data_IF_799071084127
#
_entry.id   IF_799071084127
#
_cell.length_a   1.000
_cell.length_b   1.000
_cell.length_c   1.000
_cell.angle_alpha   90.00
_cell.angle_beta   90.00
_cell.angle_gamma   90.00
#
_symmetry.space_group_name_H-M   'P 1'
#
loop_
_entity.id
_entity.type
_entity.pdbx_description
1 polymer ?
#
# COMPACT_ATOMS: atom_id res chain seq x y z
N UNK A 1 36.50 -0.20 71.75
CA UNK A 1 35.33 0.47 71.66
C UNK A 1 35.77 1.28 70.21
N UNK A 2 35.23 1.07 69.34
CA UNK A 2 35.28 2.20 68.14
C UNK A 2 33.90 1.68 67.43
N UNK A 3 33.58 3.02 67.30
CA UNK A 3 32.28 2.93 66.41
C UNK A 3 32.91 3.16 64.71
N UNK A 4 32.00 2.20 64.19
CA UNK A 4 31.81 1.90 62.96
C UNK A 4 30.52 3.20 62.30
N UNK A 5 30.91 4.04 61.95
CA UNK A 5 29.70 5.07 60.79
C UNK A 5 29.86 4.52 59.69
N UNK A 6 28.58 4.06 58.84
CA UNK A 6 28.02 3.44 57.73
C UNK A 6 28.20 4.69 57.16
N UNK A 7 29.02 5.17 55.99
CA UNK A 7 28.87 5.97 55.40
C UNK A 7 27.50 5.60 53.88
N UNK A 8 26.86 6.46 54.10
CA UNK A 8 25.53 6.79 53.35
C UNK A 8 26.05 6.78 52.13
N UNK A 9 26.27 5.83 50.98
CA UNK A 9 26.34 6.23 49.19
C UNK A 9 25.66 6.47 48.88
N UNK A 10 24.99 7.53 48.74
CA UNK A 10 23.54 7.63 47.77
C UNK A 10 23.99 7.67 46.16
N UNK A 11 23.67 6.45 45.90
CA UNK A 11 23.84 5.88 43.94
C UNK A 11 22.52 6.96 43.56
N UNK A 12 22.60 7.91 43.13
CA UNK A 12 21.81 8.75 42.18
C UNK A 12 22.29 8.13 40.35
N UNK A 13 20.66 6.93 40.40
CA UNK A 13 21.08 6.40 39.33
C UNK A 13 20.37 7.50 38.54
N UNK A 14 21.20 8.13 37.60
CA UNK A 14 20.83 9.41 36.73
C UNK A 14 19.73 8.72 35.40
N UNK A 15 18.96 8.55 34.92
CA UNK A 15 17.91 7.45 34.03
C UNK A 15 18.00 8.80 32.93
N UNK A 16 19.40 8.52 32.13
CA UNK A 16 19.37 8.81 31.17
C UNK A 16 18.69 8.06 29.85
N UNK A 17 17.37 8.26 29.41
CA UNK A 17 16.70 7.80 28.15
C UNK A 17 16.95 7.96 27.16
N UNK A 18 17.66 7.00 26.24
CA UNK A 18 18.29 7.04 24.96
C UNK A 18 16.93 7.59 24.40
N UNK A 19 16.71 9.03 23.96
CA UNK A 19 15.83 9.39 22.81
C UNK A 19 16.38 8.16 21.65
N UNK A 20 15.33 6.84 21.23
CA UNK A 20 15.28 6.13 20.52
C UNK A 20 14.60 7.30 18.91
N UNK A 21 15.40 7.86 18.86
CA UNK A 21 15.40 8.53 17.39
C UNK A 21 14.60 6.98 16.24
N UNK A 22 13.46 7.38 16.22
CA UNK A 22 12.84 6.17 15.27
C UNK A 22 13.40 6.35 13.61
N UNK A 23 14.36 5.53 13.58
CA UNK A 23 14.92 5.53 12.81
C UNK A 23 13.97 5.31 11.32
N UNK A 24 13.58 6.12 10.35
CA UNK A 24 13.38 6.00 9.57
C UNK A 24 13.60 4.80 8.40
N UNK A 25 12.68 3.71 8.59
CA UNK A 25 12.29 2.19 8.21
C UNK A 25 12.38 2.75 6.91
N UNK A 26 13.36 2.14 5.83
CA UNK A 26 13.13 2.24 4.40
C UNK A 26 11.99 1.51 3.82
N UNK A 27 11.74 2.35 3.20
CA UNK A 27 9.72 2.21 3.04
C UNK A 27 10.40 0.54 2.12
N UNK A 28 9.61 -0.28 2.30
CA UNK A 28 9.67 -2.03 1.39
C UNK A 28 8.99 -1.82 0.17
N UNK A 29 9.82 -0.87 -0.75
CA UNK A 29 9.38 -0.78 -1.91
C UNK A 29 10.31 0.31 -2.64
N UNK A 30 11.18 0.81 -2.11
CA UNK A 30 12.22 1.99 -2.65
C UNK A 30 13.40 1.28 -3.44
N UNK A 31 13.76 -0.16 -2.72
CA UNK A 31 14.73 -0.36 -3.46
C UNK A 31 14.57 -1.72 -4.53
N UNK A 32 13.04 -1.85 -4.82
CA UNK A 32 12.98 -2.24 -5.97
C UNK A 32 12.60 -1.44 -6.88
N UNK A 33 12.29 -0.48 -6.90
CA UNK A 33 11.58 0.69 -8.03
C UNK A 33 12.80 1.60 -8.49
N UNK A 34 14.56 1.54 -7.39
CA UNK A 34 15.79 2.04 -8.07
C UNK A 34 16.25 1.21 -9.45
N UNK A 35 15.46 -0.32 -9.32
CA UNK A 35 16.07 -0.92 -10.76
C UNK A 35 15.27 -1.03 -11.66
N UNK A 36 13.92 -0.50 -11.90
CA UNK A 36 13.21 -0.56 -12.93
C UNK A 36 12.76 1.32 -12.96
N UNK A 37 13.25 1.85 -14.32
CA UNK A 37 12.79 3.31 -14.60
C UNK A 37 11.57 3.50 -14.65
N UNK A 38 10.27 4.23 -14.13
CA UNK A 38 8.98 4.79 -14.54
C UNK A 38 8.70 3.97 -15.77
N UNK A 39 9.52 4.73 -16.88
CA UNK A 39 8.92 4.34 -18.30
C UNK A 39 8.86 2.83 -18.85
N UNK A 40 9.93 1.90 -17.49
CA UNK A 40 10.25 0.09 -18.06
C UNK A 40 8.81 -0.03 -17.35
N UNK A 41 8.72 0.94 -16.53
CA UNK A 41 7.54 -0.25 -15.52
C UNK A 41 6.32 0.16 -16.42
N UNK A 42 6.01 1.45 -16.43
CA UNK A 42 5.16 2.04 -17.75
C UNK A 42 4.42 1.08 -18.76
N UNK A 43 5.81 0.53 -19.54
CA UNK A 43 6.10 -0.50 -20.89
C UNK A 43 5.72 -2.08 -20.75
N UNK A 44 6.21 -2.36 -19.11
CA UNK A 44 5.65 -3.44 -18.51
C UNK A 44 4.24 -3.59 -18.36
N UNK A 45 3.56 -2.86 -17.40
CA UNK A 45 2.01 -2.62 -17.28
C UNK A 45 1.65 -2.66 -18.51
N UNK A 46 1.40 -1.70 -19.67
CA UNK A 46 1.15 -2.07 -20.64
C UNK A 46 0.59 -3.36 -21.43
N UNK A 47 1.95 -3.98 -21.68
CA UNK A 47 2.40 -5.57 -22.45
C UNK A 47 1.45 -6.23 -21.27
N UNK A 48 1.88 -6.43 -20.10
CA UNK A 48 1.09 -7.55 -19.26
C UNK A 48 -0.66 -7.43 -19.63
N UNK A 49 -1.24 -5.89 -19.72
CA UNK A 49 -2.45 -5.46 -19.42
C UNK A 49 -3.16 -5.43 -20.78
N UNK A 50 -2.21 -5.71 -21.60
CA UNK A 50 -2.86 -6.09 -23.61
C UNK A 50 -2.93 -7.88 -23.55
N UNK A 51 -1.83 -8.19 -22.65
CA UNK A 51 -1.98 -9.86 -22.53
C UNK A 51 -3.11 -10.65 -21.71
N UNK A 52 -3.25 -9.76 -20.84
CA UNK A 52 -4.78 -9.66 -19.50
C UNK A 52 -6.29 -9.88 -20.29
N UNK A 53 -6.12 -8.76 -20.70
CA UNK A 53 -7.39 -8.39 -21.44
C UNK A 53 -7.67 -9.55 -22.62
N UNK A 54 -6.61 -10.19 -23.31
CA UNK A 54 -6.91 -11.11 -24.23
C UNK A 54 -7.44 -12.63 -23.42
N UNK A 55 -7.32 -12.49 -22.25
CA UNK A 55 -7.87 -13.85 -21.25
C UNK A 55 -8.43 -14.19 -20.43
N UNK A 56 -9.14 -12.55 -19.94
CA UNK A 56 -10.16 -12.16 -19.42
C UNK A 56 -11.45 -11.98 -19.52
N UNK A 57 -12.01 -12.20 -19.04
CA UNK A 57 -13.35 -11.05 -19.26
C UNK A 57 -13.77 -10.06 -18.13
N UNK A 58 -13.69 -8.47 -19.48
CA UNK A 58 -13.79 -7.88 -18.60
C UNK A 58 -15.62 -7.79 -18.29
N UNK A 59 -15.71 -6.64 -17.09
CA UNK A 59 -17.33 -6.18 -16.68
C UNK A 59 -17.16 -4.83 -17.19
N UNK A 60 -18.07 -5.41 -18.40
CA UNK A 60 -18.29 -3.77 -19.37
C UNK A 60 -19.76 -3.18 -18.15
N UNK A 61 -19.18 -2.27 -17.30
CA UNK A 61 -20.73 -1.52 -16.68
C UNK A 61 -19.06 -0.12 -16.43
N UNK A 62 -19.83 0.91 -17.11
CA UNK A 62 -19.25 2.30 -16.77
C UNK A 62 -19.63 2.81 -15.68
N UNK A 63 -20.63 2.37 -15.14
CA UNK A 63 -20.78 3.28 -13.64
C UNK A 63 -20.41 2.58 -12.25
N UNK A 64 -19.91 1.14 -12.65
CA UNK A 64 -19.13 0.61 -11.95
C UNK A 64 -17.64 1.01 -11.96
N UNK A 65 -17.45 1.13 -12.82
CA UNK A 65 -15.97 1.71 -13.61
C UNK A 65 -15.66 3.01 -12.59
N UNK A 66 -16.63 4.22 -13.12
CA UNK A 66 -16.71 5.52 -12.66
C UNK A 66 -16.31 5.30 -11.10
N UNK A 67 -17.02 4.61 -10.57
CA UNK A 67 -17.28 4.57 -9.43
C UNK A 67 -16.06 3.54 -8.23
N UNK A 68 -15.62 3.11 -8.65
CA UNK A 68 -13.81 2.35 -8.37
C UNK A 68 -12.81 3.43 -8.92
N UNK A 69 -12.70 4.04 -9.84
CA UNK A 69 -11.77 5.32 -10.31
C UNK A 69 -12.14 6.22 -8.91
N UNK A 70 -13.32 6.87 -8.97
CA UNK A 70 -13.20 7.62 -7.95
C UNK A 70 -13.14 7.35 -6.71
N UNK A 71 -13.63 6.38 -5.77
CA UNK A 71 -13.01 5.60 -4.75
C UNK A 71 -11.59 5.50 -4.37
N UNK A 72 -10.81 4.76 -5.62
CA UNK A 72 -9.28 4.97 -5.44
C UNK A 72 -8.88 6.11 -5.73
N UNK A 73 -9.36 7.17 -6.58
CA UNK A 73 -8.27 8.59 -6.41
C UNK A 73 -8.74 9.09 -5.19
N UNK A 74 -9.86 9.32 -4.64
CA UNK A 74 -9.90 9.74 -3.29
C UNK A 74 -8.93 8.95 -2.43
N UNK A 75 -8.85 7.57 -1.91
CA UNK A 75 -8.06 6.88 -1.28
C UNK A 75 -6.34 7.39 -1.81
N UNK A 76 -5.81 7.70 -2.84
CA UNK A 76 -4.79 8.11 -3.75
C UNK A 76 -4.57 9.52 -3.02
N UNK A 77 -5.00 10.59 -2.70
CA UNK A 77 -5.10 11.84 -2.77
C UNK A 77 -4.68 12.03 -0.54
N UNK A 78 -4.90 10.66 -0.51
CA UNK A 78 -4.40 10.72 1.57
C UNK A 78 -2.90 10.08 1.18
N UNK A 79 -2.53 9.63 -0.05
CA UNK A 79 -1.61 8.36 0.11
C UNK A 79 -0.56 9.19 -0.34
N UNK A 80 0.63 8.78 -0.08
CA UNK A 80 2.30 8.99 -0.33
C UNK A 80 2.37 8.56 -1.99
N UNK A 81 1.58 7.98 -3.13
CA UNK A 81 1.73 7.76 -3.88
C UNK A 81 2.39 8.69 -5.16
N UNK A 82 3.27 9.08 -5.34
CA UNK A 82 3.57 10.03 -6.52
C UNK A 82 3.15 10.47 -7.61
N UNK A 83 3.21 8.70 -8.53
CA UNK A 83 2.73 9.00 -9.55
C UNK A 83 1.30 8.36 -9.39
N UNK A 84 0.09 9.14 -10.31
CA UNK A 84 -1.39 8.71 -9.75
C UNK A 84 -1.82 8.56 -11.25
N UNK A 85 -1.44 8.06 -12.57
CA UNK A 85 -1.73 7.69 -12.91
C UNK A 85 -2.38 6.03 -13.30
N UNK A 86 -3.18 6.29 -12.96
CA UNK A 86 -3.85 5.07 -12.59
C UNK A 86 -4.80 4.64 -13.84
N UNK A 87 -4.59 2.95 -14.11
CA UNK A 87 -5.62 2.32 -15.06
C UNK A 87 -6.23 1.20 -14.37
N UNK A 88 -7.46 1.31 -14.50
CA UNK A 88 -8.50 0.33 -14.01
C UNK A 88 -8.78 -0.61 -15.32
N UNK A 89 -9.14 -2.13 -14.63
CA UNK A 89 -9.98 -3.03 -14.72
C UNK A 89 -10.77 -3.75 -14.34
N UNK A 90 -11.64 -4.03 -14.38
CA UNK A 90 -12.74 -5.05 -13.87
C UNK A 90 -13.13 -6.21 -14.82
N UNK A 91 -13.28 -7.28 -13.85
CA UNK A 91 -12.96 -8.42 -14.29
C UNK A 91 -14.10 -8.97 -13.86
N UNK A 92 -14.86 -10.12 -14.36
CA UNK A 92 -16.47 -10.80 -14.58
C UNK A 92 -15.47 -12.10 -14.19
N UNK A 93 -15.72 -11.61 -12.86
CA UNK A 93 -15.16 -12.70 -11.81
C UNK A 93 -16.14 -12.70 -10.39
N UNK A 94 -16.97 -13.75 -10.39
CA UNK A 94 -17.06 -13.95 -8.89
C UNK A 94 -16.63 -13.91 -7.52
N UNK A 95 -14.71 -14.24 -7.71
CA UNK A 95 -14.32 -14.30 -6.52
C UNK A 95 -13.81 -13.04 -6.02
N UNK A 96 -13.93 -12.90 -4.39
CA UNK A 96 -13.67 -11.42 -4.15
C UNK A 96 -11.63 -11.29 -4.40
N UNK A 97 -11.72 -10.44 -4.96
CA UNK A 97 -10.27 -10.53 -5.37
C UNK A 97 -9.94 -8.64 -5.84
N UNK A 98 -8.89 -8.40 -5.42
CA UNK A 98 -8.16 -6.65 -6.61
C UNK A 98 -7.14 -7.37 -6.10
N UNK A 99 -6.05 -6.48 -7.10
CA UNK A 99 -5.01 -6.69 -7.44
C UNK A 99 -4.13 -5.22 -7.77
N UNK A 100 -3.03 -5.48 -8.03
CA UNK A 100 -2.57 -3.57 -8.56
C UNK A 100 -0.98 -4.75 -9.16
N UNK A 101 -0.82 -3.98 -10.50
CA UNK A 101 0.35 -4.47 -11.17
C UNK A 101 1.08 -2.98 -11.91
N UNK A 102 2.32 -3.55 -12.04
CA UNK A 102 3.48 -2.37 -12.63
C UNK A 102 3.12 -1.39 -13.52
N UNK A 103 3.24 -0.35 -13.56
CA UNK A 103 2.45 0.75 -14.13
C UNK A 103 1.12 1.60 -13.55
N UNK A 104 0.54 1.33 -12.81
CA UNK A 104 -0.37 2.11 -11.80
C UNK A 104 -1.42 1.34 -12.60
N UNK A 105 -1.52 -0.45 -12.65
CA UNK A 105 -3.10 -0.83 -13.16
C UNK A 105 -3.77 -1.44 -11.74
N UNK A 106 -5.00 -1.11 -12.07
CA UNK A 106 -5.29 -1.75 -10.64
C UNK A 106 -6.85 -2.75 -11.17
N UNK A 107 -6.32 -3.85 -10.68
CA UNK A 107 -7.57 -4.82 -11.22
C UNK A 107 -8.06 -5.50 -10.09
N UNK A 108 -9.81 -5.07 -10.16
CA UNK A 108 -10.61 -5.63 -9.41
C UNK A 108 -11.73 -6.37 -9.77
N UNK A 109 -12.21 -7.55 -9.00
CA UNK A 109 -13.17 -8.53 -9.93
C UNK A 109 -14.39 -8.47 -9.48
N UNK A 110 -15.55 -8.32 -10.18
CA UNK A 110 -17.25 -8.41 -9.48
C UNK A 110 -17.28 -8.97 -8.43
N UNK A 111 -17.03 -9.88 -8.04
CA UNK A 111 -17.38 -10.37 -6.84
C UNK A 111 -16.43 -9.89 -5.64
N UNK A 112 -16.30 -8.56 -5.31
CA UNK A 112 -15.70 -7.71 -4.72
C UNK A 112 -16.58 -6.82 -4.26
N UNK A 113 -17.80 -6.41 -5.24
CA UNK A 113 -18.84 -5.66 -5.09
C UNK A 113 -19.97 -6.65 -4.36
N UNK A 114 -20.22 -7.60 -5.32
CA UNK A 114 -21.28 -8.80 -4.66
C UNK A 114 -20.97 -9.08 -3.12
N UNK A 115 -19.74 -8.65 -2.36
CA UNK A 115 -19.36 -9.67 -1.10
C UNK A 115 -19.50 -8.61 0.15
N UNK A 116 -19.14 -7.27 -0.73
CA UNK A 116 -19.02 -6.05 0.13
C UNK A 116 -20.43 -5.52 0.42
N UNK A 117 -20.63 -5.68 1.79
CA UNK A 117 -21.87 -4.29 2.49
C UNK A 117 -21.49 -3.11 2.61
N UNK A 118 -21.03 -2.69 2.46
CA UNK A 118 -20.74 -0.82 2.71
C UNK A 118 -18.89 -0.79 2.15
N UNK A 119 -19.16 0.41 1.47
CA UNK A 119 -17.53 1.01 0.95
C UNK A 119 -16.39 0.61 2.13
N UNK A 120 -16.94 0.65 2.62
CA UNK A 120 -15.32 0.46 4.00
C UNK A 120 -14.73 -0.84 4.02
N UNK A 121 -15.99 -2.02 3.38
CA UNK A 121 -15.10 -3.46 3.26
C UNK A 121 -14.41 -3.77 2.02
N UNK A 122 -14.71 -2.77 0.85
CA UNK A 122 -14.02 -3.02 -0.10
C UNK A 122 -12.86 -1.82 -0.36
N UNK A 123 -12.83 -0.56 0.28
CA UNK A 123 -11.89 0.45 0.08
C UNK A 123 -10.25 -0.02 0.69
#
# INVERSE_FOLDING_TARGET
MNLLRPTLLSLTCLLASPWLVASDLPALGDASSAIVSPQQESQLGRAWLSLLRGQVRQLADPQLKEYVESSVYSLAETSQLQDRRLEFILLDSAQLNAFAAPGGIIGVNGGLFLHAQSEAEYA
#
